data_IF_881212000566
#
_entry.id   IF_881212000566
#
_cell.length_a   1.000
_cell.length_b   1.000
_cell.length_c   1.000
_cell.angle_alpha   90.00
_cell.angle_beta   90.00
_cell.angle_gamma   90.00
#
_symmetry.space_group_name_H-M   'P 1'
#
loop_
_entity.id
_entity.type
_entity.pdbx_description
1 polymer ?
#
# COMPACT_ATOMS: atom_id res chain seq x y z
N UNK A 1 11.03 -3.00 0.15
CA UNK A 1 10.73 -3.36 1.34
C UNK A 1 10.38 -2.43 2.42
N UNK A 2 11.44 -1.82 2.68
CA UNK A 2 11.50 -0.50 3.85
C UNK A 2 10.27 0.56 3.47
N UNK A 3 9.11 0.85 2.12
CA UNK A 3 8.37 1.54 1.78
C UNK A 3 6.84 1.15 3.07
N UNK A 4 6.90 -0.14 2.98
CA UNK A 4 6.02 -0.85 3.23
C UNK A 4 5.70 -1.27 5.29
N UNK A 5 6.58 -0.63 5.82
CA UNK A 5 6.82 -1.05 7.28
C UNK A 5 6.54 -0.19 8.65
N UNK A 6 6.84 1.67 7.59
CA UNK A 6 5.73 2.74 7.81
C UNK A 6 5.87 3.55 7.31
N UNK A 7 4.93 4.46 7.64
CA UNK A 7 4.95 6.00 6.56
C UNK A 7 6.35 6.22 6.96
N UNK A 8 6.72 6.33 7.31
CA UNK A 8 8.28 6.85 7.77
C UNK A 8 8.82 6.56 6.56
N UNK A 9 8.98 4.71 6.71
CA UNK A 9 10.11 4.39 5.79
C UNK A 9 9.34 4.46 3.90
N UNK A 10 7.74 4.73 3.99
CA UNK A 10 7.47 5.02 2.94
C UNK A 10 8.17 6.54 2.41
N UNK A 11 8.20 7.45 3.08
CA UNK A 11 8.47 9.23 3.34
C UNK A 11 10.01 8.89 2.64
N UNK A 12 10.82 8.12 3.46
CA UNK A 12 12.19 7.87 3.44
C UNK A 12 12.69 7.40 2.12
N UNK A 13 11.48 6.42 1.44
CA UNK A 13 11.77 5.80 -0.44
C UNK A 13 11.12 6.65 -1.22
N UNK A 14 10.32 7.85 -0.91
CA UNK A 14 10.01 8.61 -2.07
C UNK A 14 11.08 9.37 -2.07
N UNK A 15 12.10 9.88 -0.93
CA UNK A 15 13.19 11.04 -1.00
C UNK A 15 14.51 10.66 -1.82
N UNK A 16 14.71 9.45 -1.15
CA UNK A 16 15.91 8.70 -0.84
C UNK A 16 16.43 7.24 -1.40
N UNK A 17 15.26 6.74 -2.60
CA UNK A 17 15.51 5.78 -3.28
C UNK A 17 15.78 6.17 -4.82
N UNK A 18 15.94 4.86 -5.58
CA UNK A 18 16.04 4.92 -7.30
C UNK A 18 14.61 5.28 -7.79
N UNK A 19 14.16 6.15 -8.06
CA UNK A 19 13.43 6.79 -9.03
C UNK A 19 13.49 5.74 -10.46
N UNK A 20 14.48 5.34 -10.75
CA UNK A 20 14.89 4.89 -12.15
C UNK A 20 14.90 3.07 -12.19
N UNK A 21 14.68 2.79 -10.87
CA UNK A 21 14.67 0.91 -10.72
C UNK A 21 13.12 0.55 -10.92
N UNK A 22 12.74 -0.01 -12.08
CA UNK A 22 11.30 -0.96 -12.05
C UNK A 22 11.00 -1.39 -10.89
N UNK A 23 11.72 -2.16 -10.21
CA UNK A 23 11.28 -2.66 -9.07
C UNK A 23 11.20 -2.31 -8.13
N UNK A 24 12.08 -0.81 -7.76
CA UNK A 24 11.94 0.28 -6.83
C UNK A 24 10.27 0.47 -6.96
N UNK A 25 10.06 1.37 -8.30
CA UNK A 25 9.04 2.18 -8.91
C UNK A 25 7.54 0.91 -8.47
N UNK A 26 7.63 -0.14 -8.81
CA UNK A 26 6.57 -0.85 -8.88
C UNK A 26 5.94 -1.13 -7.33
N UNK A 27 7.04 -1.27 -5.88
CA UNK A 27 7.28 -1.76 -5.12
C UNK A 27 6.65 -0.30 -4.17
N UNK A 28 7.07 1.29 -4.85
CA UNK A 28 6.51 2.30 -4.57
C UNK A 28 5.28 2.69 -4.58
N UNK A 29 4.88 2.32 -6.16
CA UNK A 29 3.55 2.48 -6.41
C UNK A 29 2.82 1.52 -5.48
N UNK A 30 2.74 0.38 -5.58
CA UNK A 30 1.92 -0.11 -4.49
C UNK A 30 1.73 0.09 -2.73
N UNK A 31 3.03 0.88 -2.57
CA UNK A 31 3.10 1.28 -0.95
C UNK A 31 2.09 2.55 -1.01
N UNK A 32 2.16 3.31 -2.13
CA UNK A 32 1.49 4.59 -2.50
C UNK A 32 -0.03 4.21 -2.04
N UNK A 33 -0.13 3.26 -3.42
CA UNK A 33 -1.66 2.64 -3.35
C UNK A 33 -2.40 2.30 -2.14
N UNK A 34 -1.79 1.41 -1.34
CA UNK A 34 -2.06 0.88 -0.40
C UNK A 34 -2.22 2.43 1.01
N UNK A 35 -1.46 3.58 1.29
CA UNK A 35 -1.84 4.80 2.18
C UNK A 35 -3.05 5.34 1.46
N UNK A 36 -2.97 5.57 0.10
CA UNK A 36 -4.36 6.45 0.04
C UNK A 36 -5.80 5.68 0.14
N UNK A 37 -5.14 4.23 -0.05
CA UNK A 37 -6.81 3.13 0.04
C UNK A 37 -6.43 3.57 1.39
N UNK A 38 -6.34 3.55 2.42
CA UNK A 38 -5.95 3.83 3.68
C UNK A 38 -7.17 4.95 4.17
N UNK A 39 -6.47 5.81 3.91
CA UNK A 39 -6.86 7.64 4.03
C UNK A 39 -8.50 7.41 3.33
N UNK A 40 -8.89 6.96 2.13
CA UNK A 40 -9.95 7.01 1.74
C UNK A 40 -11.23 5.91 2.76
N UNK A 41 -10.37 4.62 3.06
CA UNK A 41 -11.21 3.84 4.22
C UNK A 41 -11.36 4.49 5.37
N UNK A 42 -10.34 5.45 5.89
CA UNK A 42 -10.52 6.16 7.30
C UNK A 42 -12.18 7.75 6.68
N UNK A 43 -12.24 7.96 5.95
CA UNK A 43 -13.37 8.49 5.73
C UNK A 43 -15.00 7.50 5.59
N UNK A 44 -14.36 6.96 5.56
CA UNK A 44 -16.12 5.67 5.71
C UNK A 44 -15.96 5.70 6.96
N UNK A 45 -15.39 6.08 7.88
CA UNK A 45 -15.49 6.07 9.54
C UNK A 45 -16.44 6.85 10.05
N UNK A 46 -17.03 7.85 9.09
CA UNK A 46 -17.49 9.20 9.72
C UNK A 46 -19.48 8.35 9.68
N UNK A 47 -19.17 7.52 9.25
CA UNK A 47 -20.54 7.00 8.94
C UNK A 47 -20.55 5.78 10.12
N UNK A 48 -21.61 6.09 11.21
CA UNK A 48 -21.64 5.42 12.95
C UNK A 48 -22.22 3.93 12.29
N UNK A 49 -21.79 2.66 13.09
CA UNK A 49 -22.01 1.71 12.97
C UNK A 49 -21.56 0.58 11.59
N UNK A 50 -22.42 1.14 10.18
CA UNK A 50 -22.02 0.38 9.11
C UNK A 50 -20.53 1.03 8.46
N UNK A 51 -20.37 2.22 8.63
CA UNK A 51 -18.96 2.81 8.26
C UNK A 51 -17.77 2.04 9.33
N UNK A 52 -17.92 1.56 10.52
CA UNK A 52 -16.76 0.87 11.44
C UNK A 52 -16.77 -0.74 10.91
N UNK A 53 -17.94 -1.36 10.73
CA UNK A 53 -17.91 -2.52 10.05
C UNK A 53 -16.88 -2.50 8.98
N UNK A 54 -17.21 -1.87 7.53
CA UNK A 54 -16.27 -1.57 6.56
C UNK A 54 -15.21 -1.14 6.74
N UNK A 55 -14.72 -0.75 7.79
CA UNK A 55 -13.28 0.15 8.45
C UNK A 55 -12.49 -1.50 8.42
N UNK A 56 -13.36 -1.80 9.17
CA UNK A 56 -12.83 -3.03 10.39
C UNK A 56 -12.64 -4.16 9.24
N UNK A 57 -13.18 -4.42 7.87
CA UNK A 57 -12.98 -5.19 7.11
C UNK A 57 -12.08 -4.81 6.16
N UNK A 58 -11.56 -3.69 5.88
CA UNK A 58 -10.84 -2.86 5.29
C UNK A 58 -9.56 -2.70 5.54
N UNK A 59 -9.03 -2.67 6.81
CA UNK A 59 -8.21 -2.77 7.52
C UNK A 59 -7.32 -3.83 7.55
N UNK A 60 -8.31 -5.34 7.66
CA UNK A 60 -7.54 -6.49 7.71
C UNK A 60 -7.53 -6.66 6.17
N UNK A 61 -8.05 -6.14 5.23
CA UNK A 61 -8.05 -6.46 3.87
C UNK A 61 -6.60 -5.79 3.32
N UNK A 62 -6.31 -4.36 3.92
CA UNK A 62 -4.86 -3.60 3.63
C UNK A 62 -3.47 -4.15 4.36
N UNK A 63 -3.95 -4.99 5.72
CA UNK A 63 -2.69 -5.48 6.20
C UNK A 63 -2.60 -6.64 5.43
N UNK A 64 -3.62 -7.47 4.66
CA UNK A 64 -2.92 -8.33 3.63
C UNK A 64 -2.37 -8.24 2.75
N UNK A 65 -2.61 -6.73 1.72
CA UNK A 65 -1.95 -6.30 0.79
C UNK A 65 -0.87 -5.81 0.97
N UNK A 66 -0.15 -5.49 2.27
CA UNK A 66 0.62 -5.11 3.55
C UNK A 66 1.77 -6.07 3.16
N UNK A 67 1.43 -7.31 3.73
CA UNK A 67 2.08 -8.71 3.74
C UNK A 67 2.29 -9.38 2.53
N UNK A 68 1.44 -9.12 1.75
CA UNK A 68 2.06 -9.52 -0.03
C UNK A 68 2.93 -8.88 -0.52
N UNK A 69 2.29 -7.39 -0.57
CA UNK A 69 3.69 -6.90 -0.54
C UNK A 69 5.08 -6.95 -0.42
N UNK A 70 5.79 -6.95 0.92
CA UNK A 70 6.32 -7.36 1.49
C UNK A 70 7.22 -8.78 1.34
N UNK A 71 5.78 -9.77 1.15
CA UNK A 71 6.77 -11.26 1.16
C UNK A 71 7.20 -11.04 -0.74
N UNK A 72 6.39 -10.20 -1.68
CA UNK A 72 7.12 -10.06 -2.85
C UNK A 72 8.40 -9.57 -3.30
N UNK A 73 8.22 -8.31 -2.43
CA UNK A 73 9.60 -7.47 -2.38
C UNK A 73 10.43 -8.52 -1.91
N UNK A 74 10.54 -9.08 -0.74
CA UNK A 74 11.52 -10.11 -0.14
C UNK A 74 12.06 -11.27 -1.29
N UNK A 75 11.26 -11.72 -2.07
CA UNK A 75 11.26 -12.65 -2.89
C UNK A 75 11.61 -11.91 -4.52
N UNK A 76 11.75 -11.01 -4.50
CA UNK A 76 12.37 -10.22 -5.95
C UNK A 76 11.08 -10.70 -7.16
N UNK A 77 10.09 -10.62 -6.54
CA UNK A 77 9.24 -10.42 -7.82
C UNK A 77 7.97 -9.65 -7.26
N UNK A 78 7.21 -8.94 -8.56
CA UNK A 78 6.85 -8.07 -8.71
C UNK A 78 4.85 -8.37 -8.82
N UNK A 79 4.59 -8.66 -7.93
CA UNK A 79 3.33 -9.30 -7.38
C UNK A 79 2.29 -8.50 -7.27
N UNK A 80 1.03 -8.51 -8.29
CA UNK A 80 0.00 -7.14 -8.04
C UNK A 80 -1.04 -7.67 -6.87
N UNK A 81 -1.02 -6.48 -5.94
CA UNK A 81 -2.05 -6.74 -4.83
C UNK A 81 -3.41 -7.16 -5.27
N UNK A 82 -4.30 -7.66 -4.25
CA UNK A 82 -5.54 -7.68 -4.68
C UNK A 82 -6.39 -6.58 -4.77
N UNK A 83 -7.31 -6.64 -5.74
CA UNK A 83 -8.17 -5.91 -6.02
C UNK A 83 -7.54 -3.78 -6.25
N UNK A 84 -6.79 -3.75 -5.43
CA UNK A 84 -5.72 -2.21 -5.70
C UNK A 84 -4.63 -2.33 -6.23
N UNK A 85 -3.92 -3.12 -6.87
CA UNK A 85 -2.85 -3.86 -7.48
C UNK A 85 -2.70 -3.07 -9.22
N UNK A 86 -3.93 -2.51 -9.52
CA UNK A 86 -4.10 -2.46 -10.56
C UNK A 86 -3.91 -1.00 -10.82
N UNK A 87 -3.89 -0.01 -9.64
CA UNK A 87 -3.53 1.46 -10.26
C UNK A 87 -1.77 1.94 -10.09
N UNK A 88 -1.79 2.51 -11.19
CA UNK A 88 -0.54 3.48 -11.51
C UNK A 88 -0.54 4.46 -11.16
N UNK A 89 0.50 5.24 -10.38
CA UNK A 89 0.10 6.38 -9.92
C UNK A 89 1.68 6.94 -10.46
N UNK A 90 2.86 6.28 -10.24
CA UNK A 90 4.01 5.80 -10.83
C UNK A 90 4.58 5.98 -12.32
N UNK A 91 4.85 6.81 -12.63
CA UNK A 91 5.43 6.26 -14.39
C UNK A 91 6.60 6.25 -14.12
#
# INVERSE_FOLDING_TARGET
MICYITLIGLIVALIAGDQNDPFFKFHLNNAIVILISGIILGFVAIIPILGWIVVFAGEIFLLVCVIMGIISAASGECKELPLIGKFQILK
#
